data_IF_323162982314
#
_entry.id   IF_323162982314
#
_cell.length_a   1.000
_cell.length_b   1.000
_cell.length_c   1.000
_cell.angle_alpha   90.00
_cell.angle_beta   90.00
_cell.angle_gamma   90.00
#
_symmetry.space_group_name_H-M   'P 1'
#
loop_
_entity.id
_entity.type
_entity.pdbx_description
1 polymer ?
#
# COMPACT_ATOMS: atom_id res chain seq x y z
N UNK A 1 1.75 9.20 -53.37
CA UNK A 1 1.78 8.35 -52.17
C UNK A 1 2.15 8.07 -51.15
N UNK A 2 3.60 7.82 -51.37
CA UNK A 2 5.10 7.29 -50.83
C UNK A 2 4.55 8.35 -49.39
N UNK A 3 4.48 9.49 -49.11
CA UNK A 3 4.69 10.90 -47.96
C UNK A 3 3.47 10.20 -46.77
N UNK A 4 2.18 9.61 -47.78
CA UNK A 4 1.14 9.62 -46.93
C UNK A 4 0.85 8.13 -46.25
N UNK A 5 1.78 7.28 -46.40
CA UNK A 5 2.31 5.96 -45.91
C UNK A 5 2.99 6.32 -45.01
N UNK A 6 3.94 6.73 -45.17
CA UNK A 6 4.96 7.32 -44.27
C UNK A 6 4.46 8.30 -42.70
N UNK A 7 3.32 8.96 -42.41
CA UNK A 7 2.53 9.87 -42.00
C UNK A 7 1.92 8.72 -41.29
N UNK A 8 1.60 7.85 -41.86
CA UNK A 8 0.29 7.05 -41.06
C UNK A 8 1.30 5.88 -39.97
N UNK A 9 2.55 5.40 -41.00
CA UNK A 9 3.70 4.82 -39.95
C UNK A 9 4.10 5.48 -38.55
N UNK A 10 4.17 6.52 -38.70
CA UNK A 10 4.77 7.22 -37.65
C UNK A 10 3.72 7.58 -36.58
N UNK A 11 2.18 7.78 -37.06
CA UNK A 11 1.24 7.89 -35.63
C UNK A 11 0.86 6.57 -35.34
N UNK A 12 1.39 5.31 -35.97
CA UNK A 12 1.27 4.47 -35.35
C UNK A 12 2.08 3.45 -34.16
N UNK A 13 2.79 4.56 -33.95
CA UNK A 13 4.12 4.33 -33.12
C UNK A 13 4.36 5.08 -31.92
N UNK A 14 3.35 6.43 -32.37
CA UNK A 14 3.04 7.10 -30.68
C UNK A 14 2.09 6.82 -29.54
N UNK A 15 2.03 5.68 -29.99
CA UNK A 15 0.61 4.86 -28.88
C UNK A 15 1.66 4.67 -27.36
N UNK A 16 1.17 5.92 -26.79
CA UNK A 16 1.87 6.02 -25.28
C UNK A 16 1.97 4.84 -24.59
N UNK A 17 2.85 4.39 -24.02
CA UNK A 17 2.92 3.52 -23.04
C UNK A 17 1.64 3.45 -21.96
N UNK A 18 1.13 2.96 -21.85
CA UNK A 18 -0.47 2.93 -20.57
C UNK A 18 0.06 3.43 -19.34
N UNK A 19 -0.46 4.60 -18.98
CA UNK A 19 -0.49 4.94 -17.60
C UNK A 19 0.08 3.64 -16.43
N UNK A 20 1.28 3.38 -15.52
CA UNK A 20 1.18 2.38 -14.98
C UNK A 20 0.09 2.63 -14.00
N UNK A 21 -0.84 2.20 -13.27
CA UNK A 21 -2.27 1.90 -12.39
C UNK A 21 -1.38 1.93 -10.85
N UNK A 22 -1.17 2.92 -9.98
CA UNK A 22 -0.70 2.69 -8.96
C UNK A 22 -1.87 2.87 -7.63
N UNK A 23 -3.02 2.61 -8.28
CA UNK A 23 -4.42 2.68 -7.29
C UNK A 23 -4.08 1.68 -6.29
N UNK A 24 -3.87 0.36 -6.72
CA UNK A 24 -3.39 -0.45 -5.58
C UNK A 24 -2.61 -0.33 -4.70
N UNK A 25 -1.72 1.10 -4.76
CA UNK A 25 -0.62 1.50 -3.27
C UNK A 25 -1.65 2.81 -2.81
N UNK A 26 -2.71 3.20 -3.42
CA UNK A 26 -3.47 4.03 -2.69
C UNK A 26 -3.69 4.60 -0.86
N UNK A 27 -3.92 4.66 -0.22
CA UNK A 27 -3.96 4.80 0.84
C UNK A 27 -5.66 3.96 1.50
N UNK A 28 -6.36 4.10 0.69
CA UNK A 28 -7.71 3.20 0.59
C UNK A 28 -7.37 1.91 0.69
N UNK A 29 -6.43 1.38 -0.57
CA UNK A 29 -6.54 -0.06 -0.95
C UNK A 29 -5.85 -0.48 0.34
N UNK A 30 -4.43 0.20 0.55
CA UNK A 30 -3.68 -0.63 2.24
C UNK A 30 -4.56 -0.59 3.17
N UNK A 31 -5.90 0.60 3.72
CA UNK A 31 -6.38 0.25 4.55
C UNK A 31 -7.44 -0.89 4.28
N UNK A 32 -7.23 -1.21 3.27
CA UNK A 32 -8.96 -2.20 2.89
C UNK A 32 -7.99 -3.78 2.95
N UNK A 33 -6.36 -3.55 2.66
CA UNK A 33 -5.85 -4.76 2.43
C UNK A 33 -5.00 -5.31 3.89
N UNK A 34 -5.02 -4.27 4.91
CA UNK A 34 -4.92 -4.42 6.27
C UNK A 34 -6.14 -4.66 7.25
N UNK A 35 -7.09 -4.12 6.74
CA UNK A 35 -8.62 -4.47 7.76
C UNK A 35 -9.28 -5.76 7.39
N UNK A 36 -8.78 -6.58 5.84
CA UNK A 36 -8.66 -8.19 5.84
C UNK A 36 -7.75 -8.61 6.65
N UNK A 37 -6.86 -8.44 6.54
CA UNK A 37 -5.44 -9.23 7.30
C UNK A 37 -4.79 -9.29 8.62
N UNK A 38 -5.43 -7.78 9.41
CA UNK A 38 -4.76 -7.90 11.07
C UNK A 38 -6.08 -7.05 11.45
N UNK A 39 -5.49 -7.90 12.95
CA UNK A 39 -6.59 -7.15 14.20
C UNK A 39 -5.28 -5.64 14.60
N UNK A 40 -5.98 -4.84 14.73
CA UNK A 40 -5.25 -3.63 14.92
C UNK A 40 -5.14 -3.06 16.08
N UNK A 41 -4.85 -2.37 17.05
CA UNK A 41 -4.70 -1.61 18.07
C UNK A 41 -4.38 -0.65 17.73
N UNK A 42 -4.91 0.59 17.82
CA UNK A 42 -4.40 2.03 17.28
C UNK A 42 -3.75 2.84 18.53
N UNK A 43 -2.48 3.34 18.29
CA UNK A 43 -2.45 4.45 19.84
C UNK A 43 -2.40 3.69 21.28
N UNK A 44 -1.94 2.60 21.34
CA UNK A 44 -1.82 1.56 22.67
C UNK A 44 -0.93 2.79 23.59
N UNK A 45 -1.16 3.31 24.47
CA UNK A 45 -0.26 4.39 25.21
C UNK A 45 0.82 3.26 25.90
N UNK A 46 1.77 3.02 25.35
CA UNK A 46 2.69 2.67 26.30
C UNK A 46 3.87 3.23 27.46
N UNK A 47 3.61 3.20 28.93
CA UNK A 47 3.96 3.76 29.59
C UNK A 47 5.93 3.67 29.75
N UNK A 48 6.68 4.94 29.39
CA UNK A 48 8.06 4.76 29.34
C UNK A 48 8.58 4.72 31.47
N UNK A 49 9.43 4.36 31.59
CA UNK A 49 10.26 4.83 32.88
C UNK A 49 10.53 6.09 33.57
N UNK A 50 10.39 7.16 32.68
CA UNK A 50 10.30 8.92 32.74
C UNK A 50 8.68 9.08 32.88
N UNK A 51 7.79 8.16 32.73
CA UNK A 51 6.22 8.93 32.91
C UNK A 51 5.95 9.41 31.16
N UNK A 52 6.60 9.33 30.34
CA UNK A 52 5.88 9.96 29.26
C UNK A 52 5.51 8.31 28.50
N UNK A 53 3.98 8.96 27.93
CA UNK A 53 3.35 7.82 26.79
C UNK A 53 4.03 7.86 25.57
N UNK A 54 4.26 6.55 24.79
CA UNK A 54 4.60 6.16 23.72
C UNK A 54 3.27 5.84 22.47
N UNK A 55 3.02 6.58 21.54
CA UNK A 55 1.80 6.12 21.17
C UNK A 55 2.34 4.99 20.11
N UNK A 56 1.85 3.77 20.30
CA UNK A 56 1.88 2.35 19.53
C UNK A 56 1.19 1.62 19.00
N UNK A 57 1.28 1.62 17.57
CA UNK A 57 0.22 0.66 16.72
C UNK A 57 0.76 -0.78 17.05
N UNK A 58 0.02 -1.46 17.45
CA UNK A 58 -0.07 -2.60 17.53
C UNK A 58 -0.77 -3.55 16.53
N UNK A 59 -0.10 -4.50 15.51
CA UNK A 59 -0.76 -5.12 14.30
C UNK A 59 -0.54 -6.58 14.66
N UNK A 60 -1.56 -7.40 14.73
CA UNK A 60 -1.65 -8.91 15.04
C UNK A 60 -2.25 -9.67 13.90
N UNK A 61 -1.78 -10.68 13.20
CA UNK A 61 -2.73 -11.36 12.00
C UNK A 61 -3.81 -11.58 12.60
N UNK A 62 -4.90 -11.41 11.33
CA UNK A 62 -5.66 -11.97 11.67
C UNK A 62 -6.72 -13.53 12.14
N UNK A 63 -7.12 -13.11 13.61
CA UNK A 63 -7.41 -14.68 14.24
C UNK A 63 -6.28 -15.59 14.83
N UNK A 64 -4.95 -15.03 14.59
CA UNK A 64 -3.94 -15.55 15.11
C UNK A 64 -4.37 -15.91 16.68
N UNK A 65 -4.07 -17.23 17.09
CA UNK A 65 -4.10 -17.72 18.99
C UNK A 65 -2.66 -17.65 19.03
N UNK A 66 -3.07 -18.27 20.60
CA UNK A 66 -1.67 -18.72 21.16
C UNK A 66 -0.26 -17.36 21.25
N UNK A 67 0.58 -17.52 21.76
CA UNK A 67 1.74 -16.86 21.62
C UNK A 67 2.09 -16.63 20.16
N UNK A 68 2.78 -15.49 19.88
CA UNK A 68 3.34 -14.91 18.66
C UNK A 68 4.84 -14.37 18.79
N UNK A 69 5.88 -14.58 17.90
CA UNK A 69 6.98 -13.94 18.31
C UNK A 69 6.39 -11.88 17.75
N UNK A 70 7.11 -10.90 18.31
CA UNK A 70 6.69 -10.06 18.28
C UNK A 70 8.26 -9.34 17.30
N UNK A 71 7.96 -8.59 16.41
CA UNK A 71 8.77 -7.39 15.79
C UNK A 71 8.80 -5.98 16.34
N UNK A 72 9.48 -5.01 16.45
CA UNK A 72 9.69 -4.07 16.99
C UNK A 72 9.86 -2.82 15.94
#
# INVERSE_FOLDING_TARGET
MGRMLAATAALAMATGAPAQDYARYSDDAIAREMAAKVDAEMIALVPMRDGVGLATNIYRPKGARGPLPTIL
#
